data_IF_693789210306
#
_entry.id   IF_693789210306
#
_cell.length_a   1.000
_cell.length_b   1.000
_cell.length_c   1.000
_cell.angle_alpha   90.00
_cell.angle_beta   90.00
_cell.angle_gamma   90.00
#
_symmetry.space_group_name_H-M   'P 1'
#
loop_
_entity.id
_entity.type
_entity.pdbx_description
1 polymer ?
#
# COMPACT_ATOMS: atom_id res chain seq x y z
N UNK A 1 15.22 64.89 17.58
CA UNK A 1 15.50 64.12 16.48
C UNK A 1 15.95 62.39 16.31
N UNK A 2 15.88 62.49 17.30
CA UNK A 2 17.10 60.96 17.30
C UNK A 2 15.38 59.82 18.25
N UNK A 3 14.05 60.27 18.48
CA UNK A 3 13.11 59.52 18.91
C UNK A 3 12.97 58.62 17.74
N UNK A 4 12.80 59.44 16.46
CA UNK A 4 11.51 58.74 15.36
C UNK A 4 12.30 57.58 14.47
N UNK A 5 14.04 57.59 14.73
CA UNK A 5 15.20 56.70 14.44
C UNK A 5 15.16 55.39 14.80
N UNK A 6 14.38 55.33 16.48
CA UNK A 6 14.41 54.53 17.33
C UNK A 6 13.17 53.31 16.51
N UNK A 7 12.02 54.23 16.91
CA UNK A 7 11.04 53.78 16.38
C UNK A 7 10.93 52.82 15.03
N UNK A 8 11.26 53.45 13.86
CA UNK A 8 12.18 53.21 12.73
C UNK A 8 12.64 52.16 12.71
N UNK A 9 13.50 51.77 13.44
CA UNK A 9 15.03 50.53 13.46
C UNK A 9 13.89 49.55 14.18
N UNK A 10 13.03 49.56 15.18
CA UNK A 10 12.19 48.44 15.85
C UNK A 10 11.43 48.04 14.82
N UNK A 11 10.72 48.77 14.17
CA UNK A 11 9.73 48.54 13.11
C UNK A 11 10.39 47.43 11.84
N UNK A 12 11.66 48.17 11.67
CA UNK A 12 12.42 47.00 10.80
C UNK A 12 12.95 45.65 11.43
N UNK A 13 13.41 45.62 12.27
CA UNK A 13 13.70 44.54 12.92
C UNK A 13 12.35 43.38 12.90
N UNK A 14 11.11 44.33 13.75
CA UNK A 14 10.00 43.23 13.89
C UNK A 14 9.39 42.99 12.34
N UNK A 15 9.74 43.57 11.07
CA UNK A 15 9.26 43.45 9.89
C UNK A 15 10.22 41.96 9.27
N UNK A 16 11.62 41.95 9.79
CA UNK A 16 12.56 40.99 9.33
C UNK A 16 11.89 39.42 10.06
N UNK A 17 12.04 39.96 11.18
CA UNK A 17 12.00 38.54 12.24
C UNK A 17 10.34 38.28 11.86
N UNK A 18 9.41 38.72 11.12
CA UNK A 18 7.65 38.08 10.77
C UNK A 18 8.68 37.53 9.32
N UNK A 19 8.90 37.70 8.78
CA UNK A 19 9.45 37.65 7.10
C UNK A 19 10.29 36.32 7.81
N UNK A 20 11.29 35.79 8.75
CA UNK A 20 11.37 34.99 8.55
C UNK A 20 11.04 34.06 9.33
N UNK A 21 10.32 34.03 10.39
CA UNK A 21 9.09 33.15 10.85
C UNK A 21 7.77 32.77 9.55
N UNK A 22 7.89 33.67 8.89
CA UNK A 22 6.58 33.15 7.63
C UNK A 22 7.37 32.00 6.82
N UNK A 23 8.74 32.35 6.78
CA UNK A 23 9.41 31.70 5.50
C UNK A 23 9.94 29.82 6.78
N UNK A 24 10.03 30.45 7.42
CA UNK A 24 10.64 28.75 8.72
C UNK A 24 8.94 28.13 8.52
N UNK A 25 7.71 29.01 8.68
CA UNK A 25 6.77 28.05 8.71
C UNK A 25 6.22 27.31 7.52
N UNK A 26 6.55 28.02 6.52
CA UNK A 26 6.14 27.53 5.24
C UNK A 26 7.28 26.05 5.07
N UNK A 27 8.75 26.10 5.69
CA UNK A 27 9.83 25.47 5.20
C UNK A 27 8.95 24.07 5.75
N UNK A 28 8.84 24.44 7.12
CA UNK A 28 8.52 23.14 8.05
C UNK A 28 6.94 21.97 7.33
N UNK A 29 6.18 23.13 6.99
CA UNK A 29 4.64 23.00 6.44
C UNK A 29 4.99 21.99 5.33
N UNK A 30 6.07 22.85 4.31
CA UNK A 30 6.57 21.42 2.89
C UNK A 30 7.42 20.85 3.66
N UNK A 31 8.20 20.26 4.50
CA UNK A 31 8.95 18.91 5.11
C UNK A 31 7.72 18.25 5.76
N UNK A 32 7.06 18.85 6.86
CA UNK A 32 6.05 17.46 6.92
C UNK A 32 5.04 16.99 5.35
N UNK A 33 4.94 17.85 5.36
CA UNK A 33 3.82 17.18 3.53
C UNK A 33 4.80 15.90 2.88
N UNK A 34 6.40 16.59 2.56
CA UNK A 34 7.30 15.65 1.82
C UNK A 34 7.08 14.49 2.89
N UNK A 35 7.49 14.41 4.09
CA UNK A 35 7.32 13.16 5.18
C UNK A 35 6.74 12.13 5.00
N UNK A 36 5.20 12.81 5.16
CA UNK A 36 3.43 12.25 4.77
C UNK A 36 3.30 11.44 3.15
N UNK A 37 4.18 12.19 2.54
CA UNK A 37 3.86 11.20 1.11
C UNK A 37 4.78 10.35 1.14
N UNK A 38 5.85 10.36 1.56
CA UNK A 38 7.24 9.03 1.65
C UNK A 38 6.74 8.00 2.35
N UNK A 39 5.99 8.14 3.41
CA UNK A 39 5.64 7.04 4.50
C UNK A 39 4.36 6.48 3.79
N UNK A 40 3.62 7.21 3.28
CA UNK A 40 2.46 6.57 2.44
C UNK A 40 2.70 5.89 1.33
N UNK A 41 3.74 6.27 0.22
CA UNK A 41 3.96 5.52 -0.87
C UNK A 41 4.89 4.20 -0.02
N UNK A 42 5.54 4.23 1.07
CA UNK A 42 6.18 3.22 1.57
C UNK A 42 4.91 2.34 2.21
N UNK A 43 3.73 2.46 2.33
CA UNK A 43 2.72 1.76 3.40
C UNK A 43 2.06 1.32 1.44
N UNK A 44 2.10 1.86 0.62
CA UNK A 44 1.66 1.68 -0.42
C UNK A 44 2.41 0.36 -0.90
N UNK A 45 3.66 0.79 -0.85
CA UNK A 45 4.41 -0.76 -1.39
C UNK A 45 4.32 -2.14 -0.84
N UNK A 46 4.60 -1.95 0.51
CA UNK A 46 4.24 -3.13 1.38
C UNK A 46 3.19 -3.70 1.37
N UNK A 47 1.86 -2.82 1.55
CA UNK A 47 0.45 -3.48 1.39
C UNK A 47 0.77 -4.40 -0.20
N UNK A 48 1.33 -3.49 -1.51
CA UNK A 48 0.83 -4.30 -2.55
C UNK A 48 1.95 -5.54 -2.65
N UNK A 49 2.81 -5.91 -1.80
CA UNK A 49 4.10 -6.68 -1.67
C UNK A 49 3.26 -7.75 -0.57
N UNK A 50 2.29 -7.56 0.15
CA UNK A 50 1.45 -8.69 0.75
C UNK A 50 0.62 -8.99 0.15
N UNK A 51 0.12 -8.32 -0.93
CA UNK A 51 -1.12 -8.61 -2.03
C UNK A 51 -0.28 -9.88 -2.63
N UNK A 52 0.94 -9.66 -3.17
CA UNK A 52 1.76 -10.36 -3.95
C UNK A 52 2.06 -11.81 -3.49
N UNK A 53 1.97 -11.31 -2.30
CA UNK A 53 2.67 -12.65 -1.05
C UNK A 53 1.70 -13.73 -0.99
N UNK A 54 0.21 -12.91 -1.17
CA UNK A 54 -1.32 -13.67 -0.50
C UNK A 54 -1.39 -14.32 -2.41
N UNK A 55 -1.08 -14.34 -3.18
CA UNK A 55 -0.96 -14.15 -4.93
C UNK A 55 -0.30 -15.87 -5.01
N UNK A 56 1.03 -15.55 -4.19
CA UNK A 56 2.03 -16.44 -4.27
C UNK A 56 1.11 -17.75 -3.53
N UNK A 57 0.99 -17.12 -2.14
CA UNK A 57 0.20 -18.38 -1.51
C UNK A 57 -1.15 -19.15 -2.20
N UNK A 58 -1.85 -18.48 -2.54
CA UNK A 58 -2.75 -19.22 -3.37
C UNK A 58 -2.48 -19.72 -4.46
N UNK A 59 -1.94 -19.62 -5.07
CA UNK A 59 -0.90 -20.63 -6.20
C UNK A 59 -0.44 -21.61 -5.76
N UNK A 60 0.16 -21.47 -4.22
CA UNK A 60 1.07 -22.49 -3.69
C UNK A 60 -0.18 -23.49 -2.83
N UNK A 61 -1.10 -22.59 -2.18
CA UNK A 61 -2.15 -23.93 -2.13
C UNK A 61 -3.20 -24.66 -3.28
N UNK A 62 -3.33 -24.25 -4.12
CA UNK A 62 -3.76 -24.31 -5.25
C UNK A 62 -3.35 -25.79 -5.50
N UNK A 63 -1.75 -25.72 -6.21
CA UNK A 63 -0.68 -26.78 -6.76
C UNK A 63 -0.75 -27.84 -5.22
N UNK A 64 -0.77 -28.14 -4.09
CA UNK A 64 -0.89 -28.80 -2.72
C UNK A 64 -2.39 -29.47 -3.04
N UNK A 65 -3.32 -28.75 -3.91
CA UNK A 65 -4.45 -29.49 -2.93
C UNK A 65 -4.83 -29.96 -4.37
N UNK A 66 -3.96 -30.22 -5.47
CA UNK A 66 -4.12 -29.94 -6.97
C UNK A 66 -5.55 -29.88 -7.48
N UNK A 67 -5.81 -28.58 -7.16
CA UNK A 67 -7.14 -27.87 -7.71
C UNK A 67 -8.16 -27.61 -6.92
N UNK A 68 -8.35 -28.47 -5.92
CA UNK A 68 -9.55 -28.95 -5.10
C UNK A 68 -9.58 -27.49 -3.84
N UNK A 69 -8.84 -26.26 -4.14
CA UNK A 69 -9.21 -25.73 -3.36
C UNK A 69 -10.25 -24.56 -3.33
N UNK A 70 -10.73 -23.94 -2.52
CA UNK A 70 -11.69 -22.62 -2.58
C UNK A 70 -11.99 -22.43 -0.93
N UNK A 71 -11.94 -20.63 -1.20
CA UNK A 71 -12.55 -20.39 -0.18
C UNK A 71 -11.67 -18.87 -0.15
N UNK A 72 -11.78 -18.57 1.49
CA UNK A 72 -10.68 -16.81 2.05
C UNK A 72 -9.75 -17.62 3.21
N UNK A 73 -9.06 -17.05 2.86
CA UNK A 73 -7.47 -17.19 4.20
C UNK A 73 -7.32 -16.07 4.34
N UNK A 74 -7.02 -15.52 5.63
CA UNK A 74 -6.28 -14.14 6.50
C UNK A 74 -5.24 -14.25 7.13
N UNK A 75 -3.92 -14.10 6.31
CA UNK A 75 -2.73 -14.27 7.18
C UNK A 75 -2.24 -12.71 7.60
N UNK A 76 -2.03 -12.94 9.31
CA UNK A 76 -1.24 -12.05 9.74
C UNK A 76 0.06 -12.43 10.00
N UNK A 77 0.75 -10.81 9.53
CA UNK A 77 2.67 -11.03 9.57
C UNK A 77 2.75 -9.85 10.08
N UNK A 78 4.12 -9.79 10.65
CA UNK A 78 4.16 -8.58 11.35
C UNK A 78 4.18 -7.40 10.55
N UNK A 79 4.75 -6.94 10.06
CA UNK A 79 4.54 -6.37 8.36
C UNK A 79 3.37 -5.63 8.25
N UNK A 80 1.95 -6.47 8.68
CA UNK A 80 0.48 -6.29 8.11
C UNK A 80 -0.11 -7.81 7.93
N UNK A 81 -1.44 -7.55 6.91
CA UNK A 81 -2.09 -8.72 7.12
C UNK A 81 -2.32 -8.86 5.62
N UNK A 82 -2.97 -10.47 4.78
CA UNK A 82 -2.97 -10.41 3.42
C UNK A 82 -4.12 -11.18 3.64
N UNK A 83 -5.32 -11.11 3.11
CA UNK A 83 -6.03 -11.73 2.76
C UNK A 83 -7.00 -12.17 1.52
N UNK A 84 -6.87 -13.31 1.21
CA UNK A 84 -6.54 -14.22 -0.09
C UNK A 84 -8.12 -15.11 -0.52
N UNK A 85 -8.78 -14.99 -1.50
CA UNK A 85 -9.88 -15.67 -1.95
C UNK A 85 -9.72 -16.52 -2.94
N UNK A 86 -9.98 -17.20 -3.14
CA UNK A 86 -9.45 -18.09 -4.30
C UNK A 86 -10.87 -18.51 -5.04
N UNK A 87 -11.79 -19.03 -6.28
CA UNK A 87 -13.12 -19.20 -6.52
C UNK A 87 -12.64 -19.59 -7.88
N UNK A 88 -13.38 -20.26 -8.02
CA UNK A 88 -13.27 -21.49 -9.42
C UNK A 88 -14.40 -20.74 -10.18
N UNK A 89 -14.03 -20.22 -11.58
CA UNK A 89 -14.86 -19.76 -12.16
C UNK A 89 -16.27 -20.77 -13.65
N UNK A 90 -15.38 -22.06 -13.93
CA UNK A 90 -15.34 -23.17 -14.29
C UNK A 90 -15.17 -24.40 -14.30
N UNK A 91 -15.92 -25.53 -14.91
CA UNK A 91 -15.34 -26.85 -14.96
C UNK A 91 -13.89 -27.06 -15.29
N UNK A 92 -13.31 -26.08 -16.44
CA UNK A 92 -12.43 -25.90 -17.36
C UNK A 92 -11.22 -26.18 -16.56
N UNK A 93 -11.19 -25.71 -15.40
CA UNK A 93 -10.27 -25.47 -14.36
C UNK A 93 -9.64 -23.96 -13.97
N UNK A 94 -10.65 -22.77 -14.58
CA UNK A 94 -9.88 -21.48 -14.44
C UNK A 94 -10.27 -21.51 -12.73
N UNK A 95 -9.40 -20.90 -12.05
CA UNK A 95 -9.93 -20.06 -11.03
C UNK A 95 -9.23 -18.78 -11.24
N UNK A 96 -10.08 -18.04 -10.10
CA UNK A 96 -9.91 -16.23 -9.87
C UNK A 96 -9.46 -16.33 -8.54
N UNK A 97 -8.19 -15.65 -8.48
CA UNK A 97 -7.40 -15.48 -6.96
C UNK A 97 -7.81 -14.04 -6.59
N UNK A 98 -8.19 -13.24 -5.72
CA UNK A 98 -8.58 -11.99 -5.07
C UNK A 98 -7.52 -11.84 -3.74
N UNK A 99 -6.14 -11.26 -4.15
CA UNK A 99 -5.32 -11.02 -2.83
C UNK A 99 -5.24 -9.41 -2.68
N UNK A 100 -5.80 -9.57 -0.95
CA UNK A 100 -5.76 -8.35 -0.36
C UNK A 100 -4.73 -7.56 0.49
N UNK A 101 -3.84 -7.35 0.17
CA UNK A 101 -2.56 -6.81 1.25
C UNK A 101 -2.97 -5.49 2.12
N UNK A 102 -2.70 -5.60 3.58
CA UNK A 102 -3.13 -4.20 4.40
C UNK A 102 -1.52 -3.91 4.99
N UNK A 103 -1.18 -3.09 5.26
CA UNK A 103 -0.10 -2.81 5.97
C UNK A 103 -0.02 -2.39 7.35
N UNK A 104 0.56 -3.00 8.46
CA UNK A 104 0.64 -2.75 9.38
C UNK A 104 0.63 -1.07 10.00
N UNK A 105 0.07 0.02 9.69
CA UNK A 105 -0.05 1.36 10.46
C UNK A 105 -0.25 1.17 11.78
N UNK A 106 0.84 1.59 12.77
CA UNK A 106 0.20 1.90 14.65
C UNK A 106 -0.58 3.23 14.44
N UNK A 107 -0.77 4.06 13.69
CA UNK A 107 -1.90 4.94 13.45
C UNK A 107 -3.03 4.12 12.51
N UNK A 108 -4.16 4.03 13.30
CA UNK A 108 -4.60 2.57 12.00
C UNK A 108 -5.76 3.85 11.08
N UNK A 109 -5.63 5.27 11.24
CA UNK A 109 -5.93 6.14 10.37
C UNK A 109 -5.54 5.79 8.88
N UNK A 110 -4.02 5.17 8.39
CA UNK A 110 -3.48 5.40 7.65
C UNK A 110 -3.06 4.01 6.97
N UNK A 111 -3.48 2.99 7.65
CA UNK A 111 -4.42 1.97 7.14
C UNK A 111 -4.00 1.63 5.44
N UNK A 112 -2.86 1.85 4.67
CA UNK A 112 -3.12 1.16 3.35
C UNK A 112 -3.44 -0.55 2.81
N UNK A 113 -4.52 0.00 1.78
CA UNK A 113 -4.87 -1.93 1.44
C UNK A 113 -4.43 -1.24 0.14
N UNK A 114 -4.01 -2.62 -0.56
CA UNK A 114 -3.64 -2.76 -2.34
C UNK A 114 -4.25 -4.38 -2.31
N UNK A 115 -5.32 -4.41 -3.02
CA UNK A 115 -6.06 -5.59 -4.01
C UNK A 115 -5.43 -6.35 -5.27
N UNK A 116 -5.26 -7.59 -5.52
CA UNK A 116 -4.41 -7.53 -6.92
C UNK A 116 -5.76 -8.87 -7.27
N UNK A 117 -6.20 -8.65 -8.35
CA UNK A 117 -6.75 -10.33 -9.29
C UNK A 117 -6.14 -10.48 -9.90
N UNK A 118 -5.89 -11.71 -10.14
CA UNK A 118 -5.43 -12.78 -11.06
C UNK A 118 -6.47 -14.42 -11.42
N UNK A 119 -5.97 -14.22 -12.98
CA UNK A 119 -6.95 -15.44 -13.10
C UNK A 119 -5.69 -16.01 -13.63
N UNK A 120 -5.99 -17.61 -13.18
CA UNK A 120 -4.92 -18.64 -13.73
C UNK A 120 -5.92 -20.00 -14.17
N UNK A 121 -5.10 -20.93 -15.32
CA UNK A 121 -5.98 -22.08 -15.40
C UNK A 121 -4.92 -23.22 -14.62
N UNK A 122 -5.45 -24.32 -14.03
CA UNK A 122 -5.06 -25.34 -14.17
C UNK A 122 -6.10 -26.49 -14.30
N UNK A 123 -5.45 -27.25 -14.99
CA UNK A 123 -5.67 -28.48 -15.35
C UNK A 123 -5.24 -29.77 -14.19
N UNK A 124 -6.49 -30.02 -13.58
CA UNK A 124 -6.79 -31.35 -12.68
C UNK A 124 -6.40 -32.39 -12.94
N UNK A 125 -6.21 -32.91 -14.54
CA UNK A 125 -6.27 -33.91 -15.19
C UNK A 125 -4.64 -34.21 -15.62
N UNK A 126 -3.76 -32.94 -15.57
CA UNK A 126 -2.42 -32.73 -15.82
C UNK A 126 -1.78 -32.53 -14.51
N UNK A 127 -1.66 -32.25 -13.26
CA UNK A 127 -1.44 -31.59 -12.40
C UNK A 127 0.05 -31.56 -12.18
N UNK A 128 1.05 -32.11 -12.97
CA UNK A 128 2.55 -31.73 -12.83
C UNK A 128 2.34 -30.18 -14.47
N UNK A 129 1.06 -29.92 -14.78
CA UNK A 129 1.26 -28.81 -15.36
C UNK A 129 1.35 -27.70 -14.56
N UNK A 130 2.50 -26.59 -14.69
CA UNK A 130 2.27 -24.89 -14.50
C UNK A 130 0.98 -24.34 -14.82
N UNK A 131 0.79 -23.99 -13.57
CA UNK A 131 -0.62 -22.90 -13.62
C UNK A 131 0.21 -22.14 -14.78
N UNK A 132 -1.26 -21.40 -15.65
CA UNK A 132 -0.77 -20.59 -16.89
C UNK A 132 -1.24 -19.38 -16.53
N UNK A 133 -1.07 -18.23 -15.94
CA UNK A 133 -1.46 -16.83 -15.87
C UNK A 133 -2.29 -16.29 -17.09
N UNK A 134 -3.38 -15.82 -17.02
CA UNK A 134 -3.87 -15.48 -17.80
C UNK A 134 -3.75 -13.73 -17.85
N UNK A 135 -4.44 -13.45 -16.52
CA UNK A 135 -4.48 -11.75 -16.43
C UNK A 135 -4.38 -11.48 -14.65
N UNK A 136 -3.30 -10.46 -14.74
CA UNK A 136 -2.82 -9.91 -13.69
C UNK A 136 -3.40 -8.39 -13.56
N UNK A 137 -4.28 -7.97 -12.58
CA UNK A 137 -4.83 -6.72 -12.40
C UNK A 137 -4.67 -6.01 -11.09
N UNK A 138 -4.28 -4.86 -10.86
CA UNK A 138 -4.75 -4.22 -9.61
C UNK A 138 -5.82 -3.72 -9.41
N UNK A 139 -6.81 -4.06 -8.11
CA UNK A 139 -7.69 -3.23 -7.91
C UNK A 139 -7.49 -2.45 -6.66
N UNK A 140 -7.38 -0.90 -7.05
CA UNK A 140 -7.44 0.25 -6.09
C UNK A 140 -7.17 -0.19 -4.42
#
# INVERSE_FOLDING_TARGET
MRKHERGSALLLVIMIVTVFLALLAFMLDRGTSLFQSIHHSSQEEVALNLAEAGLDFAVHKIMTSKGDFSGEEDVVLSTGRFATTITRLNSSGTIEIYSRGMSASPQQHDAVQRTLRMLISFDKESPEAVPVMYSREELL
#
